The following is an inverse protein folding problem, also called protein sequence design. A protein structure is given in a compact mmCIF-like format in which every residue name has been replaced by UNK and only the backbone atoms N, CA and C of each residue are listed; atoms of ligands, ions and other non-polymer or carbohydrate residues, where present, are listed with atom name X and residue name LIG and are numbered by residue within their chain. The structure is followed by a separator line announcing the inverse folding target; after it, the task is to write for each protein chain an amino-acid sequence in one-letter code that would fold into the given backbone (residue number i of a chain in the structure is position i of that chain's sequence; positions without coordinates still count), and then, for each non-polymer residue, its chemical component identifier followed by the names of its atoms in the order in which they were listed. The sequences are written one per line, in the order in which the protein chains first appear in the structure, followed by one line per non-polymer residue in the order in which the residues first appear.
data_IF_716862253160
#
_entry.id   IF_716862253160
#
_cell.length_a   1.000
_cell.length_b   1.000
_cell.length_c   1.000
_cell.angle_alpha   90.00
_cell.angle_beta   90.00
_cell.angle_gamma   90.00
#
_symmetry.space_group_name_H-M   'P 1'
#
loop_
_entity.id
_entity.type
_entity.pdbx_description
1 polymer ?
#
# COMPACT_ATOMS: atom_id res chain seq x y z
N UNK A 1 16.36 -23.02 -12.48
CA UNK A 1 15.22 -21.94 -11.96
C UNK A 1 14.22 -22.52 -10.60
N UNK A 2 14.42 -22.81 -9.87
CA UNK A 2 12.70 -22.86 -8.80
C UNK A 2 12.03 -22.61 -9.65
N UNK A 3 10.88 -23.16 -10.03
CA UNK A 3 9.19 -22.88 -10.11
C UNK A 3 8.63 -22.13 -9.10
N UNK A 4 7.95 -21.26 -9.79
CA UNK A 4 6.79 -20.67 -8.42
C UNK A 4 6.01 -21.74 -8.02
N UNK A 5 6.23 -22.09 -6.78
CA UNK A 5 5.00 -23.25 -6.07
C UNK A 5 4.03 -22.78 -5.57
N UNK A 6 2.42 -22.32 -5.60
CA UNK A 6 2.04 -21.42 -4.87
C UNK A 6 1.63 -22.15 -3.55
N UNK A 7 1.99 -23.58 -3.11
CA UNK A 7 1.59 -24.24 -1.60
C UNK A 7 2.81 -23.63 -0.43
N UNK A 8 3.64 -23.27 -1.21
CA UNK A 8 5.09 -22.87 -0.69
C UNK A 8 4.73 -21.49 -0.21
N UNK A 9 4.27 -20.45 -1.46
CA UNK A 9 3.87 -18.88 -1.11
C UNK A 9 2.41 -18.94 0.30
N UNK A 10 1.69 -19.67 0.26
CA UNK A 10 0.90 -19.69 0.71
C UNK A 10 1.54 -20.18 1.79
N UNK A 11 1.93 -21.33 2.59
CA UNK A 11 2.74 -21.62 3.68
C UNK A 11 3.57 -20.29 4.30
N UNK A 12 4.37 -19.90 3.62
CA UNK A 12 5.19 -18.72 4.30
C UNK A 12 4.43 -17.86 4.64
N UNK A 13 3.14 -17.49 3.63
CA UNK A 13 2.51 -16.36 4.06
C UNK A 13 1.66 -16.35 5.65
N UNK A 14 0.80 -17.62 5.70
CA UNK A 14 0.27 -18.02 6.91
C UNK A 14 1.32 -17.63 8.10
N UNK A 15 2.71 -18.04 7.82
CA UNK A 15 3.81 -18.28 8.88
C UNK A 15 4.00 -16.62 8.86
N UNK A 16 3.98 -16.11 7.93
CA UNK A 16 4.41 -14.64 8.46
C UNK A 16 3.08 -13.69 9.21
N UNK A 17 1.76 -14.24 8.50
CA UNK A 17 0.76 -13.76 10.09
C UNK A 17 0.78 -14.11 11.23
N UNK A 18 1.04 -15.65 11.43
CA UNK A 18 1.66 -16.56 12.96
C UNK A 18 2.53 -15.98 13.58
N UNK A 19 3.77 -15.30 12.50
CA UNK A 19 5.08 -14.57 13.23
C UNK A 19 4.79 -13.60 13.59
N UNK A 20 4.14 -12.73 13.07
CA UNK A 20 4.08 -11.43 13.72
C UNK A 20 3.01 -10.94 14.69
N UNK A 21 2.27 -12.07 15.31
CA UNK A 21 1.37 -11.89 16.60
C UNK A 21 1.82 -13.16 17.55
N UNK A 22 2.78 -13.82 17.11
CA UNK A 22 3.66 -15.14 18.41
C UNK A 22 4.40 -14.29 19.35
N UNK A 23 3.66 -14.75 20.66
CA UNK A 23 4.09 -14.59 22.01
C UNK A 23 2.63 -13.44 22.06
N UNK A 24 1.97 -13.30 21.66
CA UNK A 24 0.95 -12.11 22.36
C UNK A 24 -0.17 -12.86 22.82
N UNK A 25 -0.60 -12.44 23.85
CA UNK A 25 -1.86 -12.87 24.83
C UNK A 25 -3.39 -12.88 24.00
N UNK A 26 -3.15 -12.10 22.75
CA UNK A 26 -4.13 -11.79 21.70
C UNK A 26 -4.13 -12.77 20.57
N UNK A 27 -2.89 -12.50 20.11
CA UNK A 27 -2.20 -13.27 18.93
C UNK A 27 -3.15 -12.78 17.68
N UNK A 28 -3.47 -13.42 16.99
CA UNK A 28 -4.12 -13.17 15.54
C UNK A 28 -4.95 -11.87 16.04
N UNK A 29 -5.97 -11.87 16.93
CA UNK A 29 -6.65 -10.80 16.90
C UNK A 29 -6.22 -9.40 16.94
N UNK A 30 -4.99 -9.11 17.19
CA UNK A 30 -4.45 -8.09 16.61
C UNK A 30 -4.41 -7.72 14.92
N UNK A 31 -4.36 -8.34 14.29
CA UNK A 31 -4.54 -8.02 13.01
C UNK A 31 -6.05 -7.76 12.60
N UNK A 32 -6.82 -7.51 13.57
CA UNK A 32 -8.23 -7.14 13.64
C UNK A 32 -7.92 -5.70 14.15
N UNK A 33 -7.71 -5.94 15.11
CA UNK A 33 -7.58 -4.63 16.52
C UNK A 33 -6.77 -3.16 15.66
N UNK A 34 -5.66 -3.26 15.18
CA UNK A 34 -5.54 -2.52 14.50
C UNK A 34 -5.98 -1.61 13.38
N UNK A 35 -6.40 -2.38 12.34
CA UNK A 35 -7.29 -1.77 11.48
C UNK A 35 -8.70 -1.00 11.92
N UNK A 36 -8.91 -1.75 13.13
CA UNK A 36 -10.41 -0.82 13.96
C UNK A 36 -9.64 0.26 14.54
N UNK A 37 -8.73 0.35 15.04
CA UNK A 37 -8.37 1.53 15.94
C UNK A 37 -7.45 2.81 14.97
N UNK A 38 -6.86 1.88 13.81
CA UNK A 38 -6.77 3.31 12.86
C UNK A 38 -8.18 3.79 12.28
N UNK A 39 -8.89 3.04 11.62
CA UNK A 39 -10.39 4.03 11.36
C UNK A 39 -10.84 4.47 12.45
N UNK A 40 -10.94 4.14 13.96
CA UNK A 40 -11.87 4.99 15.16
C UNK A 40 -11.39 6.23 15.14
N UNK A 41 -9.53 5.99 15.17
CA UNK A 41 -8.98 7.29 15.26
C UNK A 41 -9.10 8.21 13.95
N UNK A 42 -9.06 7.74 12.63
CA UNK A 42 -9.50 8.49 11.59
C UNK A 42 -10.65 8.96 11.49
N UNK A 43 -11.84 8.54 12.01
CA UNK A 43 -13.23 8.98 11.96
C UNK A 43 -13.68 10.31 13.06
N UNK A 44 -13.46 9.03 14.36
CA UNK A 44 -13.92 9.92 15.44
C UNK A 44 -13.11 10.75 15.89
N UNK A 45 -11.43 11.02 16.07
CA UNK A 45 -10.64 12.22 16.26
C UNK A 45 -10.86 13.24 15.07
N UNK A 46 -10.29 13.06 14.10
CA UNK A 46 -10.51 13.87 12.84
C UNK A 46 -11.58 14.44 12.22
N UNK A 47 -12.96 13.45 11.85
CA UNK A 47 -13.82 14.04 11.54
C UNK A 47 -15.10 14.53 13.09
N UNK A 48 -15.04 14.33 14.58
CA UNK A 48 -15.80 14.86 15.20
C UNK A 48 -15.25 15.91 16.39
N UNK A 49 -13.67 15.62 16.30
CA UNK A 49 -13.22 16.28 17.63
C UNK A 49 -12.63 17.44 17.23
N UNK A 50 -12.10 17.17 16.14
CA UNK A 50 -10.63 17.86 14.96
C UNK A 50 -11.38 19.17 14.25
N UNK A 51 -12.98 19.13 14.36
CA UNK A 51 -14.04 19.62 13.39
C UNK A 51 -13.61 20.05 12.10
N UNK A 52 -12.35 19.43 11.95
CA UNK A 52 -11.83 19.33 10.48
C UNK A 52 -13.00 19.50 9.38
N UNK A 53 -13.33 20.59 8.80
CA UNK A 53 -14.54 19.78 7.75
C UNK A 53 -13.41 20.13 6.61
N UNK A 54 -14.34 19.29 5.74
CA UNK A 54 -13.41 19.39 4.48
C UNK A 54 -14.59 20.61 3.75
N UNK A 55 -14.10 21.02 2.53
CA UNK A 55 -14.18 22.87 1.78
C UNK A 55 -15.64 22.42 1.26
N UNK A 56 -17.01 22.52 1.28
CA UNK A 56 -17.88 22.41 0.76
C UNK A 56 -18.81 21.19 0.96
N UNK A 57 -18.57 20.41 2.68
CA UNK A 57 -19.14 19.68 2.96
C UNK A 57 -19.85 19.90 4.08
N UNK A 58 -21.24 19.35 4.75
CA UNK A 58 -21.63 20.34 5.88
C UNK A 58 -21.64 18.67 6.81
N UNK A 59 -21.21 17.75 6.36
CA UNK A 59 -21.18 16.54 6.97
C UNK A 59 -19.74 16.29 8.04
N UNK A 60 -20.34 15.82 9.34
CA UNK A 60 -19.26 15.95 10.54
C UNK A 60 -18.23 14.92 10.16
N UNK A 61 -18.92 13.80 9.40
CA UNK A 61 -18.00 12.48 8.76
C UNK A 61 -17.59 12.50 7.60
N UNK A 62 -17.50 13.75 6.91
CA UNK A 62 -17.08 13.23 5.46
C UNK A 62 -15.76 13.50 5.63
N UNK A 63 -14.83 13.89 6.48
CA UNK A 63 -13.18 14.03 6.33
C UNK A 63 -13.17 12.85 6.90
N UNK A 64 -13.52 12.18 7.73
CA UNK A 64 -12.89 11.40 8.27
C UNK A 64 -13.08 9.99 6.78
N UNK A 65 -14.21 9.95 6.19
CA UNK A 65 -14.11 9.29 5.28
C UNK A 65 -12.84 9.43 4.34
N UNK A 66 -12.98 10.79 4.21
CA UNK A 66 -11.77 11.04 3.04
C UNK A 66 -10.56 10.81 3.53
N UNK A 67 -10.15 10.80 4.72
CA UNK A 67 -8.54 10.26 5.39
C UNK A 67 -8.71 8.77 5.68
N UNK A 68 -9.66 7.90 6.06
CA UNK A 68 -10.00 6.76 5.58
C UNK A 68 -9.51 6.05 4.12
N UNK A 69 -10.07 6.83 3.27
CA UNK A 69 -9.98 6.49 2.01
C UNK A 69 -8.85 6.43 1.30
N UNK A 70 -8.14 7.63 1.38
CA UNK A 70 -6.40 7.92 1.04
C UNK A 70 -5.85 6.76 2.39
N UNK A 71 -5.52 6.69 4.09
CA UNK A 71 -4.87 6.12 4.60
C UNK A 71 -4.99 4.83 4.14
N UNK A 72 -5.99 3.95 4.43
CA UNK A 72 -5.96 2.59 4.38
C UNK A 72 -5.38 2.13 3.03
N UNK A 73 -5.51 2.78 1.78
CA UNK A 73 -4.65 2.48 0.41
C UNK A 73 -2.98 2.97 0.71
N UNK A 74 -2.94 3.75 1.54
CA UNK A 74 -1.63 4.73 1.59
C UNK A 74 -0.87 3.19 2.29
N UNK A 75 -1.09 3.37 3.62
CA UNK A 75 -0.64 2.00 4.45
C UNK A 75 0.11 0.45 4.18
N UNK A 76 -0.98 0.36 3.18
CA UNK A 76 -1.07 -1.11 2.25
C UNK A 76 0.10 -0.62 1.58
N UNK A 77 -0.06 0.13 0.51
CA UNK A 77 1.51 0.65 -0.43
C UNK A 77 2.63 0.54 0.28
N UNK A 78 2.85 1.44 1.35
CA UNK A 78 4.04 1.87 2.02
C UNK A 78 4.53 0.23 2.71
N UNK A 79 3.69 0.02 3.44
CA UNK A 79 4.18 -1.44 4.17
C UNK A 79 4.14 -2.62 2.95
N UNK A 80 4.09 -2.66 1.89
CA UNK A 80 4.76 -3.71 0.80
C UNK A 80 5.57 -2.90 0.18
N UNK A 81 6.03 -1.58 0.11
CA UNK A 81 7.22 -1.18 -0.38
C UNK A 81 8.22 -1.47 0.86
N UNK A 82 7.71 -1.08 1.78
CA UNK A 82 8.99 -1.50 3.35
C UNK A 82 9.21 -2.34 3.78
N UNK A 83 8.60 -3.17 3.67
CA UNK A 83 8.44 -5.02 4.16
C UNK A 83 9.02 -5.87 2.75
N UNK A 84 9.12 -5.53 1.54
CA UNK A 84 9.80 -5.83 0.46
C UNK A 84 11.29 -5.63 0.42
N UNK A 85 11.75 -4.25 0.97
CA UNK A 85 12.89 -3.78 1.16
C UNK A 85 13.82 -4.81 2.03
N UNK A 86 13.34 -5.60 2.64
CA UNK A 86 13.98 -6.36 3.66
C UNK A 86 14.10 -7.88 3.44
N UNK A 87 13.34 -8.07 2.35
CA UNK A 87 12.73 -9.61 2.71
C UNK A 87 13.96 -10.62 2.53
N UNK A 88 14.95 -10.16 1.20
CA UNK A 88 15.76 -11.37 1.10
C UNK A 88 16.94 -11.32 2.31
N UNK A 89 17.01 -10.13 2.75
CA UNK A 89 18.18 -9.95 4.27
C UNK A 89 17.25 -10.86 5.35
N UNK A 90 15.94 -10.81 5.50
CA UNK A 90 15.49 -11.33 7.11
C UNK A 90 15.10 -12.52 6.36
N UNK A 91 15.00 -12.84 5.38
CA UNK A 91 14.79 -14.58 4.79
C UNK A 91 15.99 -15.41 4.54
N UNK A 92 17.07 -14.58 4.95
CA UNK A 92 18.51 -15.39 4.35
C UNK A 92 18.71 -16.41 4.35
N UNK A 93 18.10 -17.04 6.04
CA UNK A 93 18.28 -18.33 6.43
C UNK A 93 17.23 -19.53 5.60
N UNK A 94 16.41 -18.70 5.05
CA UNK A 94 15.59 -19.81 4.10
C UNK A 94 16.54 -19.98 2.73
N UNK A 95 17.05 -18.86 2.00
CA UNK A 95 17.55 -18.54 0.67
C UNK A 95 18.84 -19.71 1.47
N UNK A 96 19.66 -19.30 1.90
CA UNK A 96 21.03 -20.38 1.80
C UNK A 96 20.38 -21.56 2.10
N UNK A 97 19.73 -22.11 2.82
CA UNK A 97 19.54 -23.68 2.98
C UNK A 97 18.44 -24.19 2.08
N UNK A 98 17.89 -23.82 1.20
CA UNK A 98 16.58 -24.52 0.19
C UNK A 98 16.92 -23.76 -0.87
N UNK A 99 16.45 -24.53 -2.14
CA UNK A 99 16.32 -23.95 -3.14
C UNK A 99 15.04 -23.47 -3.41
N UNK A 100 15.32 -21.81 -2.47
CA UNK A 100 14.21 -20.93 -2.79
C UNK A 100 13.86 -20.21 -4.14
N UNK A 101 12.81 -20.15 -4.60
CA UNK A 101 12.30 -18.67 -5.11
C UNK A 101 12.26 -17.62 -4.92
N UNK A 102 13.31 -16.72 -5.29
CA UNK A 102 13.09 -15.62 -4.63
C UNK A 102 11.89 -14.38 -5.07
N UNK A 103 11.19 -14.34 -6.38
CA UNK A 103 10.23 -14.02 -6.30
C UNK A 103 8.86 -14.59 -5.12
N UNK A 104 9.30 -15.53 -4.63
CA UNK A 104 8.24 -15.93 -3.82
C UNK A 104 8.07 -15.88 -2.75
N UNK A 105 9.32 -14.93 -1.88
CA UNK A 105 9.82 -14.21 -1.06
C UNK A 105 9.08 -12.50 -1.05
N UNK A 106 8.86 -11.93 -2.50
CA UNK A 106 8.03 -10.40 -2.49
C UNK A 106 7.00 -10.76 -2.72
N UNK A 107 6.16 -11.89 -3.42
CA UNK A 107 4.81 -12.40 -3.22
C UNK A 107 4.43 -12.89 -2.06
N UNK A 108 4.93 -13.23 -1.18
CA UNK A 108 4.56 -13.17 0.16
C UNK A 108 4.11 -12.37 1.10
N UNK A 109 4.72 -11.35 0.56
CA UNK A 109 4.79 -9.86 1.30
C UNK A 109 3.24 -9.18 0.61
N UNK A 110 3.43 -9.25 -0.50
CA UNK A 110 2.65 -8.60 -1.32
C UNK A 110 1.03 -9.00 -0.86
N UNK A 111 1.08 -10.42 -0.99
CA UNK A 111 -0.85 -11.27 -0.18
C UNK A 111 -0.66 -10.82 1.61
N UNK A 112 0.36 -11.06 1.84
CA UNK A 112 -0.09 -10.46 3.37
C UNK A 112 -0.54 -8.74 3.65
N UNK A 113 -0.02 -8.02 2.64
CA UNK A 113 -0.60 -6.54 3.10
C UNK A 113 -1.81 -6.87 1.52
N UNK A 114 -2.21 -7.44 1.11
CA UNK A 114 -3.60 -7.88 0.43
C UNK A 114 -4.54 -8.13 1.45
N UNK A 115 -4.26 -9.08 2.53
CA UNK A 115 -4.83 -9.10 3.46
C UNK A 115 -5.31 -8.62 4.23
N UNK A 116 -4.25 -7.86 4.89
CA UNK A 116 -4.67 -6.18 5.76
C UNK A 116 -5.21 -5.38 4.84
N UNK A 117 -4.96 -5.24 3.78
CA UNK A 117 -5.70 -4.24 3.10
C UNK A 117 -6.99 -4.84 3.07
N UNK A 118 -7.79 -5.67 2.62
CA UNK A 118 -9.15 -5.93 2.36
C UNK A 118 -9.76 -6.30 3.67
N UNK A 119 -9.31 -6.53 4.97
CA UNK A 119 -9.35 -6.56 6.29
C UNK A 119 -10.07 -5.16 6.77
N UNK A 120 -9.13 -4.55 6.65
CA UNK A 120 -9.16 -2.57 6.58
C UNK A 120 -10.35 -2.07 6.12
N UNK A 121 -10.32 -2.22 4.73
CA UNK A 121 -11.49 -1.84 3.88
C UNK A 121 -12.60 -2.60 4.23
N UNK A 122 -12.60 -3.85 4.23
CA UNK A 122 -13.92 -4.52 4.73
C UNK A 122 -14.31 -3.48 6.12
N UNK A 123 -13.63 -3.37 7.11
CA UNK A 123 -14.38 -2.43 8.55
C UNK A 123 -14.41 -1.26 7.94
N UNK A 124 -14.05 -0.48 7.19
CA UNK A 124 -14.28 0.34 6.58
C UNK A 124 -15.86 0.73 5.89
N UNK A 125 -15.99 -0.77 4.91
CA UNK A 125 -17.18 -0.99 4.14
C UNK A 125 -18.07 -0.80 5.26
N UNK A 126 -17.59 -1.61 6.29
CA UNK A 126 -19.08 -1.92 6.99
C UNK A 126 -19.73 -0.17 7.79
N UNK A 127 -18.48 0.13 8.41
CA UNK A 127 -18.64 1.52 8.71
C UNK A 127 -19.68 3.03 8.14
N UNK A 128 -19.37 2.74 6.34
CA UNK A 128 -19.99 3.24 5.58
C UNK A 128 -21.74 2.38 5.46
N UNK A 129 -22.13 1.36 5.39
CA UNK A 129 -23.00 1.10 5.71
C UNK A 129 -24.20 2.08 7.05
N UNK A 130 -23.70 1.61 8.21
CA UNK A 130 -23.81 2.17 9.06
C UNK A 130 -24.16 3.65 9.49
N UNK A 131 -23.96 4.60 8.46
CA UNK A 131 -23.76 5.81 8.21
C UNK A 131 -24.89 6.26 7.22
N UNK A 132 -25.63 4.94 6.36
CA UNK A 132 -26.55 5.22 5.39
C UNK A 132 -25.89 5.76 3.96
N UNK A 133 -24.72 5.34 3.85
CA UNK A 133 -23.37 6.11 2.65
C UNK A 133 -24.39 5.46 1.60
N UNK A 134 -24.65 6.65 0.45
CA UNK A 134 -25.01 6.18 -0.91
C UNK A 134 -24.38 5.37 -1.89
N UNK A 135 -23.83 4.46 -2.12
CA UNK A 135 -22.65 3.83 -2.99
C UNK A 135 -23.08 4.10 -4.35
N UNK A 136 -22.13 4.53 -5.00
CA UNK A 136 -22.20 4.44 -6.65
C UNK A 136 -21.65 3.65 -7.27
N UNK A 137 -21.70 4.01 -8.73
CA UNK A 137 -21.22 2.20 -9.69
C UNK A 137 -19.60 2.47 -9.76
N UNK A 138 -19.07 3.69 -9.71
CA UNK A 138 -17.71 4.15 -9.37
C UNK A 138 -17.06 3.16 -8.49
N UNK A 139 -17.69 2.34 -7.43
CA UNK A 139 -17.12 1.24 -6.64
C UNK A 139 -16.60 0.50 -6.99
N UNK A 140 -16.99 -0.24 -8.22
CA UNK A 140 -16.23 -1.03 -9.29
C UNK A 140 -14.97 -1.18 -9.51
N UNK A 141 -14.42 0.18 -9.46
CA UNK A 141 -13.15 0.36 -9.58
C UNK A 141 -12.26 0.28 -8.64
N UNK A 142 -12.52 0.36 -7.85
CA UNK A 142 -11.62 0.25 -6.29
C UNK A 142 -10.96 -0.99 -6.98
N UNK A 143 -11.13 -2.98 -7.08
CA UNK A 143 -10.30 -3.26 -7.44
C UNK A 143 -9.30 -3.00 -8.18
N UNK A 144 -9.40 -2.59 -9.07
CA UNK A 144 -8.79 -1.99 -10.34
C UNK A 144 -7.67 -0.79 -10.21
N UNK A 145 -8.22 0.32 -9.71
CA UNK A 145 -7.07 1.17 -9.00
C UNK A 145 -6.57 0.35 -7.71
N UNK A 146 -6.83 -0.77 -6.87
CA UNK A 146 -6.05 -1.27 -5.79
C UNK A 146 -5.10 -2.20 -6.46
N UNK A 147 -5.00 -2.95 -7.87
CA UNK A 147 -3.93 -3.77 -8.69
C UNK A 147 -3.24 -2.93 -9.48
N UNK A 148 -3.64 -1.44 -9.72
CA UNK A 148 -2.11 -0.40 -10.34
C UNK A 148 -1.12 -0.21 -9.04
N UNK A 149 -1.90 0.31 -8.22
CA UNK A 149 -1.13 0.82 -6.63
C UNK A 149 -0.53 -0.74 -6.37
N UNK A 150 -1.17 -1.72 -6.54
CA UNK A 150 -0.27 -2.92 -5.53
C UNK A 150 1.14 -3.47 -6.62
N UNK A 151 0.84 -3.17 -7.78
CA UNK A 151 1.73 -3.57 -8.73
C UNK A 151 2.64 -2.28 -8.78
N UNK A 152 2.53 -1.19 -8.57
CA UNK A 152 3.82 -0.47 -8.21
C UNK A 152 4.48 -0.52 -7.28
N UNK A 153 3.73 -0.99 -5.70
CA UNK A 153 4.33 -1.02 -4.21
C UNK A 153 4.97 -2.38 -4.81
N UNK A 154 4.80 -3.69 -5.42
CA UNK A 154 5.59 -4.33 -5.63
C UNK A 154 6.81 -3.95 -6.67
N UNK A 155 6.66 -3.14 -7.62
CA UNK A 155 8.06 -3.07 -8.22
C UNK A 155 8.94 -2.12 -7.85
N UNK A 156 8.49 -1.12 -6.97
CA UNK A 156 9.33 -0.09 -6.14
C UNK A 156 10.08 -0.84 -5.05
N UNK A 157 9.57 -2.18 -4.72
CA UNK A 157 9.83 -2.89 -3.44
C UNK A 157 10.68 -3.81 -3.96
N UNK A 158 10.73 -4.40 -4.70
CA UNK A 158 11.25 -5.15 -5.78
C UNK A 158 12.88 -4.78 -5.87
N UNK A 159 12.67 -3.17 -6.62
CA UNK A 159 13.64 -2.41 -6.73
C UNK A 159 14.66 -2.67 -5.10
N UNK A 160 14.46 -2.06 -4.12
CA UNK A 160 14.50 -1.57 -2.76
C UNK A 160 14.98 -3.25 -2.35
N UNK A 161 14.25 -4.08 -2.68
CA UNK A 161 14.83 -5.16 -2.01
C UNK A 161 15.91 -5.87 -2.72
N UNK A 162 16.51 -5.41 -4.41
CA UNK A 162 17.71 -5.92 -5.03
C UNK A 162 18.76 -5.17 -3.79
N UNK A 163 18.63 -3.81 -4.12
CA UNK A 163 19.39 -2.51 -3.64
C UNK A 163 19.89 -3.02 -2.08
N UNK A 164 18.79 -3.04 -1.34
CA UNK A 164 19.00 -3.18 0.06
C UNK A 164 20.35 -4.83 0.32
N UNK A 165 20.31 -5.69 -0.66
CA UNK A 165 21.26 -6.83 -0.35
C UNK A 165 22.62 -6.21 -0.41
N UNK A 166 22.91 -4.88 -1.35
CA UNK A 166 24.16 -4.68 -1.63
C UNK A 166 24.83 -3.23 -0.67
N UNK A 167 23.35 -2.62 -0.33
CA UNK A 167 23.48 -1.56 -0.06
C UNK A 167 22.60 -1.27 1.05
N UNK A 168 22.99 -1.47 2.70
CA UNK A 168 21.94 -2.20 3.99
C UNK A 168 21.00 -0.79 4.35
N UNK A 169 21.61 0.46 4.02
CA UNK A 169 21.17 1.83 4.25
C UNK A 169 19.71 1.94 3.24
N UNK A 170 19.73 1.66 2.20
CA UNK A 170 18.68 1.66 1.48
C UNK A 170 17.07 1.46 1.91
N UNK A 171 17.22 0.40 3.02
CA UNK A 171 16.30 0.32 4.16
C UNK A 171 15.75 1.44 4.46
N UNK A 172 16.47 2.14 5.55
CA UNK A 172 16.11 3.17 6.05
C UNK A 172 15.83 4.32 4.82
N UNK A 173 16.57 4.60 4.34
CA UNK A 173 15.96 5.66 2.88
C UNK A 173 14.89 4.94 2.56
N UNK A 174 14.34 4.15 2.06
CA UNK A 174 13.04 3.18 2.00
C UNK A 174 12.10 4.10 3.15
N UNK A 175 12.74 3.94 4.48
CA UNK A 175 11.06 4.51 5.42
C UNK A 175 11.70 6.19 5.46
N UNK A 176 12.47 7.01 5.00
CA UNK A 176 12.27 8.27 4.69
C UNK A 176 11.90 8.79 3.32
N UNK A 177 11.69 7.85 2.48
CA UNK A 177 11.38 8.60 1.16
C UNK A 177 9.50 8.47 1.38
N UNK A 178 9.22 7.24 1.90
CA UNK A 178 7.88 6.96 2.10
C UNK A 178 7.39 7.86 3.18
N UNK A 179 8.04 8.19 3.96
CA UNK A 179 7.55 9.42 5.17
C UNK A 179 7.54 10.57 4.11
N UNK A 180 8.40 11.06 3.75
CA UNK A 180 8.08 12.23 2.77
C UNK A 180 7.28 12.31 1.78
N UNK A 181 7.34 11.45 0.74
CA UNK A 181 6.26 10.75 -0.02
C UNK A 181 4.49 10.96 0.21
N UNK A 182 4.26 10.69 1.97
CA UNK A 182 2.62 10.27 2.62
C UNK A 182 2.71 12.34 2.54
N UNK A 183 3.76 13.10 2.86
CA UNK A 183 3.50 14.34 2.81
C UNK A 183 3.31 15.11 1.92
N UNK A 184 3.91 14.83 0.82
CA UNK A 184 3.88 15.03 -0.83
C UNK A 184 2.36 14.26 -1.39
N UNK A 185 1.39 14.11 -0.38
CA UNK A 185 0.65 13.42 -1.32
C UNK A 185 -0.65 13.59 -0.63
N UNK A 186 -1.53 14.31 -0.92
CA UNK A 186 -2.77 14.75 -0.38
C UNK A 186 -3.70 13.88 -0.17
N UNK A 187 -3.47 13.25 0.98
CA UNK A 187 -4.23 12.07 1.63
C UNK A 187 -4.70 12.75 2.95
N UNK A 188 -4.11 13.57 3.87
CA UNK A 188 -4.34 14.36 5.11
C UNK A 188 -5.15 15.89 4.65
N UNK A 189 -4.70 16.46 3.71
CA UNK A 189 -5.33 17.63 3.40
C UNK A 189 -5.50 17.72 2.07
N UNK A 190 -6.51 18.62 1.68
CA UNK A 190 -6.80 18.58 0.56
C UNK A 190 -6.21 19.27 -0.99
N UNK A 191 -6.18 18.71 -2.01
CA UNK A 191 -5.70 19.29 -3.17
C UNK A 191 -6.08 21.00 -3.03
N UNK A 192 -7.30 21.53 -2.83
CA UNK A 192 -7.57 22.71 -3.43
C UNK A 192 -6.31 24.01 -2.68
N UNK A 193 -6.21 23.85 -1.25
CA UNK A 193 -5.31 24.24 -0.41
C UNK A 193 -4.23 24.57 -1.15
N UNK A 194 -3.13 23.76 -1.68
CA UNK A 194 -2.11 24.14 -2.37
C UNK A 194 -1.86 25.23 -3.53
N UNK A 195 -0.36 25.65 -3.24
CA UNK A 195 -0.72 27.03 -3.88
C UNK A 195 -0.36 26.08 -6.16
N UNK A 196 -0.43 26.79 -7.01
CA UNK A 196 -0.58 26.47 -8.09
C UNK A 196 0.48 26.02 -8.54
N UNK A 197 2.01 26.31 -8.24
CA UNK A 197 3.29 25.64 -8.97
C UNK A 197 3.08 24.06 -8.02
N UNK A 198 3.06 23.71 -6.46
CA UNK A 198 2.83 22.32 -6.15
C UNK A 198 1.77 21.94 -6.71
N UNK A 199 0.47 22.23 -7.30
CA UNK A 199 -0.56 21.38 -8.22
C UNK A 199 0.09 20.87 -9.21
N UNK A 200 0.79 21.61 -9.92
CA UNK A 200 1.44 21.59 -11.26
C UNK A 200 2.32 20.13 -11.21
N UNK A 201 3.15 20.30 -10.10
CA UNK A 201 4.13 18.88 -9.98
C UNK A 201 3.32 17.95 -9.88
N UNK A 202 2.14 17.83 -8.60
CA UNK A 202 1.38 16.79 -7.88
C UNK A 202 0.99 15.93 -8.71
N UNK A 203 0.49 16.35 -10.28
CA UNK A 203 -0.02 15.86 -11.26
C UNK A 203 0.63 14.87 -11.84
N UNK A 204 2.06 14.64 -12.10
CA UNK A 204 2.95 13.24 -12.19
C UNK A 204 3.31 12.21 -11.06
N UNK A 205 3.04 13.03 -9.54
CA UNK A 205 3.51 11.99 -9.04
C UNK A 205 1.91 10.80 -9.23
N UNK A 206 2.31 9.85 -9.59
CA UNK A 206 1.53 8.50 -9.02
C UNK A 206 0.87 7.64 -7.59
N UNK A 207 1.53 8.47 -6.81
CA UNK A 207 0.76 8.23 -5.59
C UNK A 207 -0.59 9.19 -5.79
N UNK A 208 -0.26 10.45 -5.93
CA UNK A 208 -1.12 11.63 -5.69
C UNK A 208 -2.69 10.84 -6.73
N UNK A 209 -2.41 10.37 -8.05
CA UNK A 209 -3.17 9.40 -8.79
C UNK A 209 -3.86 8.35 -8.14
N UNK A 210 -3.20 7.61 -7.58
CA UNK A 210 -4.00 6.69 -6.94
C UNK A 210 -4.83 6.77 -5.41
N UNK A 211 -4.62 8.02 -4.63
CA UNK A 211 -4.87 8.34 -3.42
C UNK A 211 -6.29 9.21 -4.10
N UNK A 212 -6.16 10.27 -5.15
CA UNK A 212 -6.99 10.78 -5.57
C UNK A 212 -8.45 10.08 -6.31
N UNK A 213 -7.97 8.81 -7.22
CA UNK A 213 -8.67 7.99 -7.24
C UNK A 213 -9.99 7.26 -6.33
N UNK A 214 -9.38 6.96 -5.00
CA UNK A 214 -9.96 6.87 -4.08
C UNK A 214 -10.75 7.59 -3.49
N UNK A 215 -10.23 8.99 -3.30
CA UNK A 215 -11.12 10.16 -2.48
C UNK A 215 -12.54 10.52 -3.57
N UNK A 216 -12.18 10.12 -4.82
CA UNK A 216 -13.29 10.51 -5.99
C UNK A 216 -14.22 10.15 -6.04
N UNK A 217 -13.94 7.88 -5.19
CA UNK A 217 -14.48 7.21 -5.18
C UNK A 217 -15.59 7.11 -4.29
N UNK A 218 -15.32 7.74 -2.91
CA UNK A 218 -15.50 7.34 -1.45
C UNK A 218 -16.14 8.65 -1.28
N UNK A 219 -16.28 9.78 -1.91
CA UNK A 219 -16.26 11.22 -1.01
C UNK A 219 -17.08 11.81 -2.03
N UNK A 220 -16.52 12.16 -3.08
CA UNK A 220 -17.46 12.52 -4.46
C UNK A 220 -17.85 12.30 -5.37
N UNK A 221 -18.06 10.39 -4.41
CA UNK A 221 -19.26 9.68 -5.63
C UNK A 221 -18.69 9.75 -7.50
N UNK A 222 -17.75 10.07 -7.45
CA UNK A 222 -17.51 10.02 -8.74
C UNK A 222 -16.27 9.20 -9.51
N UNK A 223 -16.01 8.83 -11.04
CA UNK A 223 -15.40 8.32 -11.32
C UNK A 223 -13.43 8.66 -11.41
N UNK A 224 -12.75 8.03 -11.53
CA UNK A 224 -11.41 8.16 -11.17
C UNK A 224 -10.67 8.83 -12.13
N UNK A 225 -10.04 9.84 -11.95
CA UNK A 225 -8.89 10.35 -13.32
C UNK A 225 -8.94 8.94 -14.64
N UNK A 226 -9.50 8.83 -15.27
CA UNK A 226 -9.02 8.15 -16.31
C UNK A 226 -7.73 8.57 -17.33
N UNK A 227 -7.73 9.66 -17.48
CA UNK A 227 -6.30 10.06 -18.14
C UNK A 227 -5.00 9.80 -17.66
N UNK A 228 -5.20 10.02 -16.33
CA UNK A 228 -4.29 9.67 -14.71
C UNK A 228 -4.27 8.42 -15.06
N UNK A 229 -5.02 7.30 -14.55
CA UNK A 229 -5.09 6.50 -14.50
C UNK A 229 -4.17 5.50 -16.03
N UNK A 230 -4.79 6.02 -17.16
CA UNK A 230 -3.98 5.18 -18.20
C UNK A 230 -2.42 5.61 -18.34
N UNK A 231 -1.73 6.69 -17.39
CA UNK A 231 -0.32 7.44 -17.58
C UNK A 231 0.37 6.24 -16.41
N UNK A 232 -0.44 6.56 -15.21
CA UNK A 232 -0.11 5.53 -14.04
C UNK A 232 -0.35 3.94 -14.69
N UNK A 233 -0.80 3.33 -15.45
CA UNK A 233 -0.54 1.91 -15.73
C UNK A 233 0.23 1.89 -16.60
N UNK A 234 0.92 2.90 -17.37
CA UNK A 234 2.24 2.67 -18.13
C UNK A 234 3.28 2.87 -17.39
N UNK A 235 3.17 3.50 -16.66
CA UNK A 235 4.39 4.13 -15.54
C UNK A 235 4.86 2.91 -14.52
N UNK A 236 3.94 2.16 -14.20
CA UNK A 236 3.58 1.28 -13.48
C UNK A 236 4.22 0.15 -14.27
N UNK A 237 3.89 -0.21 -15.37
CA UNK A 237 4.43 -1.74 -16.44
C UNK A 237 6.04 -1.30 -16.70
N UNK A 238 6.40 0.03 -16.99
CA UNK A 238 7.65 0.49 -16.78
C UNK A 238 8.23 0.01 -16.02
N UNK A 239 8.54 0.55 -14.97
CA UNK A 239 8.81 0.26 -12.96
C UNK A 239 8.49 -1.72 -13.12
N UNK A 240 8.02 -2.03 -13.25
CA UNK A 240 7.79 -3.34 -13.29
C UNK A 240 8.64 -4.28 -13.98
N UNK A 241 8.59 -3.63 -15.23
CA UNK A 241 9.83 -4.29 -16.63
C UNK A 241 11.35 -3.90 -15.79
N UNK A 242 11.60 -2.64 -15.47
CA UNK A 242 12.69 -2.26 -15.46
C UNK A 242 13.13 -2.98 -13.71
N UNK A 243 12.11 -3.19 -13.16
CA UNK A 243 12.62 -3.39 -11.51
C UNK A 243 12.89 -5.16 -11.60
N UNK A 244 12.20 -5.71 -12.91
CA UNK A 244 12.52 -7.64 -13.04
C UNK A 244 13.27 -7.56 -13.62
N UNK A 245 14.38 -6.72 -14.79
CA UNK A 245 15.21 -6.75 -15.47
C UNK A 245 16.42 -6.58 -14.65
N UNK A 246 16.41 -5.88 -13.63
CA UNK A 246 17.35 -5.64 -12.30
C UNK A 246 17.71 -6.83 -11.73
N UNK A 247 16.18 -7.06 -11.36
CA UNK A 247 16.11 -8.94 -10.47
C UNK A 247 16.82 -9.59 -11.26
N UNK A 248 16.74 -9.91 -12.20
CA UNK A 248 17.18 -10.92 -13.03
C UNK A 248 18.71 -11.28 -13.39
N UNK A 249 19.10 -9.85 -13.71
CA UNK A 249 20.57 -9.61 -14.04
C UNK A 249 21.22 -9.78 -12.54
N UNK A 250 20.68 -9.44 -11.60
CA UNK A 250 21.33 -9.54 -10.41
C UNK A 250 20.92 -10.40 -9.01
N UNK A 251 20.25 -11.36 -9.44
CA UNK A 251 19.61 -12.85 -9.24
C UNK A 251 20.46 -13.82 -8.76
N UNK A 252 21.59 -13.66 -9.57
CA UNK A 252 23.22 -14.25 -9.12
C UNK A 252 23.35 -14.02 -8.15
N UNK A 253 23.96 -12.52 -8.23
CA UNK A 253 25.28 -12.50 -6.75
C UNK A 253 24.27 -11.83 -6.07
N UNK A 254 22.90 -11.49 -5.67
CA UNK A 254 22.03 -11.90 -4.83
C UNK A 254 22.33 -13.36 -4.13
N UNK A 255 22.23 -14.72 -4.01
CA UNK A 255 22.59 -15.66 -3.54
C UNK A 255 23.83 -15.72 -3.35
N UNK A 256 24.91 -15.57 -4.27
CA UNK A 256 26.40 -14.83 -3.75
C UNK A 256 26.74 -14.76 -2.41
N UNK A 257 25.99 -13.14 -2.49
CA UNK A 257 26.15 -12.70 -1.43
C UNK A 257 25.51 -12.97 0.26
N UNK A 258 24.29 -13.31 0.04
CA UNK A 258 23.64 -13.88 1.05
C UNK A 258 24.15 -15.19 1.41
#
# INVERSE_FOLDING_TARGET
MSTLNASFILEITKRDFAERFAGSVLGSLWALIWPLVNLFIYIVIFGKLMGARLPGSSDMNAYGIYLAAGLIPWTSFAGTISRSASVFIDKKHIITKINTSLPSLLIHINLSEVITYLLSMLFFFVFLVFQDYSFHTSLLLVPFVYYLQQLLAFSLGLIAAVLTVFIRDVREITGVILQLWFWFTPIVYVFDILPGFVKNVLVYNPAYTIIQSYQRIFIFNDFPPFNSLVVLTVITHCILFFSYVLFRYLEKDIRDFL
#
